data_IF_927785341314
#
_entry.id   IF_927785341314
#
_cell.length_a   1.000
_cell.length_b   1.000
_cell.length_c   1.000
_cell.angle_alpha   90.00
_cell.angle_beta   90.00
_cell.angle_gamma   90.00
#
_symmetry.space_group_name_H-M   'P 1'
#
loop_
_entity.id
_entity.type
_entity.pdbx_description
1 polymer ?
#
# COMPACT_ATOMS: atom_id res chain seq x y z
N UNK A 1 11.72 26.24 -14.35
CA UNK A 1 10.96 27.10 -13.92
C UNK A 1 11.83 28.48 -13.63
N UNK A 2 12.75 28.59 -12.49
CA UNK A 2 13.17 30.12 -13.14
C UNK A 2 13.73 30.61 -13.89
N UNK A 3 14.59 29.89 -15.02
CA UNK A 3 15.07 30.29 -16.13
C UNK A 3 13.80 31.07 -17.17
N UNK A 4 12.62 30.07 -17.16
CA UNK A 4 11.85 30.30 -18.57
C UNK A 4 10.80 31.55 -17.30
N UNK A 5 10.33 31.58 -16.17
CA UNK A 5 9.91 32.83 -15.47
C UNK A 5 11.02 34.17 -15.67
N UNK A 6 12.24 34.15 -15.33
CA UNK A 6 13.32 35.61 -15.72
C UNK A 6 12.96 35.64 -17.37
N UNK A 7 13.01 34.69 -18.45
CA UNK A 7 13.02 35.41 -19.95
C UNK A 7 11.61 35.64 -20.07
N UNK A 8 10.49 35.14 -19.43
CA UNK A 8 9.41 35.73 -19.90
C UNK A 8 9.47 37.27 -19.09
N UNK A 9 9.87 37.59 -17.71
CA UNK A 9 9.24 39.36 -17.53
C UNK A 9 10.65 39.87 -17.96
N UNK A 10 11.59 39.60 -18.54
CA UNK A 10 12.30 40.59 -19.57
C UNK A 10 12.16 40.37 -20.77
N UNK A 11 11.31 39.72 -21.33
CA UNK A 11 10.56 39.40 -22.51
C UNK A 11 9.20 40.66 -22.66
N UNK A 12 8.37 40.95 -21.73
CA UNK A 12 7.62 41.99 -21.09
C UNK A 12 8.38 43.12 -21.20
N UNK A 13 9.66 43.23 -20.54
CA UNK A 13 10.32 44.64 -20.27
C UNK A 13 10.74 44.78 -21.25
N UNK A 14 10.91 44.34 -22.75
CA UNK A 14 11.62 44.95 -23.85
C UNK A 14 10.93 44.51 -25.09
N UNK A 15 10.01 43.66 -24.98
CA UNK A 15 9.06 43.74 -26.01
C UNK A 15 7.79 43.95 -26.61
N UNK A 16 7.63 44.58 -25.11
CA UNK A 16 6.00 45.40 -24.74
C UNK A 16 5.54 44.50 -24.41
N UNK A 17 4.07 44.46 -23.89
CA UNK A 17 2.87 44.07 -22.86
C UNK A 17 2.25 43.05 -23.84
N UNK A 18 2.11 43.23 -25.04
CA UNK A 18 1.44 42.18 -25.80
C UNK A 18 2.18 40.74 -26.50
N UNK A 19 3.74 41.59 -26.83
CA UNK A 19 4.36 40.38 -26.89
C UNK A 19 5.27 39.41 -26.02
N UNK A 20 5.37 40.37 -24.78
CA UNK A 20 5.29 39.63 -23.93
C UNK A 20 4.46 38.75 -23.41
N UNK A 21 3.40 39.31 -23.45
CA UNK A 21 2.45 37.77 -22.76
C UNK A 21 1.90 36.60 -23.90
N UNK A 22 2.54 37.13 -25.26
CA UNK A 22 2.85 36.00 -26.24
C UNK A 22 3.97 35.48 -25.88
N UNK A 23 4.66 35.88 -25.75
CA UNK A 23 6.09 34.98 -25.00
C UNK A 23 5.99 34.12 -23.33
N UNK A 24 5.15 34.82 -23.16
CA UNK A 24 4.48 34.13 -21.88
C UNK A 24 3.72 33.33 -22.06
N UNK A 25 2.51 33.08 -22.69
CA UNK A 25 1.66 31.87 -23.48
C UNK A 25 2.46 31.20 -23.93
N UNK A 26 3.46 31.21 -24.89
CA UNK A 26 4.33 30.04 -25.43
C UNK A 26 4.97 29.62 -24.51
N UNK A 27 6.01 29.49 -23.53
CA UNK A 27 6.76 29.17 -22.86
C UNK A 27 6.04 28.94 -21.84
N UNK A 28 5.09 29.08 -21.50
CA UNK A 28 3.86 27.99 -20.62
C UNK A 28 3.51 27.05 -21.26
N UNK A 29 2.87 27.23 -22.15
CA UNK A 29 2.59 25.78 -22.64
C UNK A 29 3.92 24.53 -23.20
N UNK A 30 4.96 25.50 -23.25
CA UNK A 30 6.03 24.55 -24.02
C UNK A 30 6.54 24.12 -22.80
N UNK A 31 6.03 24.22 -21.09
CA UNK A 31 6.86 23.86 -19.93
C UNK A 31 6.73 22.72 -20.32
N UNK A 32 5.80 21.89 -20.21
CA UNK A 32 5.51 20.56 -20.21
C UNK A 32 6.53 19.69 -21.27
N UNK A 33 6.36 19.79 -22.30
CA UNK A 33 7.24 19.59 -23.36
C UNK A 33 8.50 19.77 -23.15
N UNK A 34 9.26 20.77 -22.45
CA UNK A 34 10.64 20.90 -22.28
C UNK A 34 11.15 19.67 -21.26
N UNK A 35 9.99 19.62 -20.20
CA UNK A 35 10.33 18.37 -19.13
C UNK A 35 10.35 17.18 -19.59
N UNK A 36 9.79 16.84 -20.64
CA UNK A 36 9.17 16.00 -21.57
C UNK A 36 10.30 15.54 -22.23
N UNK A 37 10.89 16.35 -23.04
CA UNK A 37 12.21 16.18 -23.69
C UNK A 37 13.64 15.57 -22.60
N UNK A 38 13.46 16.54 -21.49
CA UNK A 38 14.33 16.91 -20.47
C UNK A 38 14.79 15.61 -19.89
N UNK A 39 13.17 14.76 -19.75
CA UNK A 39 12.89 13.36 -19.20
C UNK A 39 13.49 11.92 -20.34
N UNK A 40 13.14 12.40 -21.52
CA UNK A 40 13.65 11.82 -22.73
C UNK A 40 15.13 11.41 -22.80
N UNK A 41 15.65 12.96 -23.51
CA UNK A 41 16.91 12.98 -23.96
C UNK A 41 18.13 12.81 -22.90
N UNK A 42 17.73 12.92 -21.48
CA UNK A 42 18.69 13.53 -20.37
C UNK A 42 19.46 14.72 -21.06
N UNK A 43 19.11 15.67 -21.73
CA UNK A 43 20.24 16.66 -21.92
C UNK A 43 19.37 18.06 -21.67
N UNK A 44 20.11 18.89 -20.57
CA UNK A 44 19.57 20.13 -20.58
C UNK A 44 19.69 21.12 -21.69
N UNK A 45 20.41 21.09 -22.84
CA UNK A 45 20.74 21.80 -24.24
C UNK A 45 19.66 21.34 -24.91
N UNK A 46 19.31 20.18 -25.05
CA UNK A 46 18.08 19.30 -25.78
C UNK A 46 16.91 20.09 -25.50
N UNK A 47 16.74 19.73 -23.97
CA UNK A 47 15.25 20.27 -23.45
C UNK A 47 14.96 22.01 -23.54
N UNK A 48 15.99 22.65 -24.13
CA UNK A 48 16.16 24.11 -24.72
C UNK A 48 15.31 24.33 -25.65
N UNK A 49 15.32 23.18 -26.51
CA UNK A 49 14.99 23.26 -27.85
C UNK A 49 14.03 23.27 -28.13
N UNK A 50 13.45 24.85 -28.62
CA UNK A 50 11.52 25.00 -28.95
C UNK A 50 11.56 23.68 -30.37
N UNK A 51 12.21 23.64 -31.12
CA UNK A 51 11.89 22.74 -32.22
C UNK A 51 11.73 21.66 -31.68
N UNK A 52 12.09 21.02 -30.32
CA UNK A 52 11.36 19.65 -29.58
C UNK A 52 10.11 19.69 -29.23
N UNK A 53 9.93 20.81 -28.43
CA UNK A 53 8.45 21.40 -27.89
C UNK A 53 7.32 21.06 -29.35
N UNK A 54 7.63 22.06 -30.60
CA UNK A 54 6.69 22.09 -31.08
C UNK A 54 6.63 20.46 -31.67
N UNK A 55 7.99 19.87 -31.82
CA UNK A 55 7.44 18.43 -32.74
C UNK A 55 6.60 17.58 -31.45
N UNK A 56 7.01 17.46 -30.32
CA UNK A 56 6.31 17.17 -28.79
C UNK A 56 4.27 17.42 -29.27
N UNK A 57 4.71 18.72 -29.42
CA UNK A 57 2.81 19.46 -29.50
C UNK A 57 2.64 18.25 -30.67
N UNK A 58 3.40 18.81 -31.64
CA UNK A 58 2.30 17.98 -33.00
C UNK A 58 2.47 16.58 -33.01
N UNK A 59 2.91 15.69 -32.81
CA UNK A 59 3.42 14.33 -32.09
C UNK A 59 1.51 14.04 -31.35
N UNK A 60 1.90 14.66 -30.41
CA UNK A 60 1.01 14.01 -29.33
C UNK A 60 -0.14 14.78 -29.43
N UNK A 61 -0.93 15.42 -30.14
CA UNK A 61 -1.66 16.37 -30.23
C UNK A 61 -2.88 17.18 -29.45
N UNK A 62 -3.91 16.75 -29.60
CA UNK A 62 -4.81 17.86 -28.42
C UNK A 62 -4.40 17.07 -27.23
N UNK A 63 -4.19 15.97 -27.15
CA UNK A 63 -4.27 15.20 -25.41
C UNK A 63 -3.62 16.21 -24.43
N UNK A 64 -1.99 16.86 -25.28
CA UNK A 64 -1.11 17.97 -24.51
C UNK A 64 -1.62 19.15 -24.02
N UNK A 65 -2.96 19.71 -24.63
CA UNK A 65 -2.92 20.60 -23.99
C UNK A 65 -3.97 20.37 -22.60
N UNK A 66 -4.71 19.23 -22.90
CA UNK A 66 -5.29 18.83 -21.58
C UNK A 66 -4.71 18.43 -20.92
N UNK A 67 -3.13 18.12 -20.35
CA UNK A 67 -2.00 17.87 -19.77
C UNK A 67 -1.41 19.58 -19.26
N UNK A 68 -1.86 20.55 -20.25
CA UNK A 68 -0.92 21.68 -19.83
C UNK A 68 -2.15 22.40 -19.03
N UNK A 69 -3.16 21.74 -18.93
CA UNK A 69 -4.09 22.49 -18.37
C UNK A 69 -4.97 21.88 -17.29
N UNK A 70 -4.20 21.09 -16.77
CA UNK A 70 -4.21 19.97 -15.65
C UNK A 70 -3.21 20.60 -14.65
N UNK A 71 -1.67 21.01 -15.18
CA UNK A 71 -0.44 21.29 -14.66
C UNK A 71 -0.96 22.62 -14.23
N UNK A 72 -1.85 23.26 -14.99
CA UNK A 72 -2.32 24.66 -14.42
C UNK A 72 -2.61 24.52 -12.95
N UNK A 73 -4.17 23.97 -13.30
CA UNK A 73 -4.75 23.60 -11.93
C UNK A 73 -4.15 23.19 -10.91
N UNK A 74 -3.47 22.34 -11.28
CA UNK A 74 -2.68 21.67 -10.52
C UNK A 74 -1.75 23.10 -9.38
N UNK A 75 -0.90 24.00 -10.00
CA UNK A 75 -0.18 24.89 -9.76
C UNK A 75 -0.77 25.83 -9.07
N UNK A 76 -2.29 26.31 -9.72
CA UNK A 76 -3.10 26.90 -9.56
C UNK A 76 -3.33 26.51 -7.86
N UNK A 77 -3.82 25.00 -7.57
CA UNK A 77 -4.15 24.80 -6.29
C UNK A 77 -3.48 24.65 -5.55
N UNK A 78 -1.98 24.59 -5.74
CA UNK A 78 -0.86 24.36 -4.51
C UNK A 78 -0.83 26.12 -4.60
N UNK A 79 -0.61 26.70 -5.05
CA UNK A 79 -0.50 28.02 -4.88
C UNK A 79 -2.02 28.62 -3.93
N UNK A 80 -3.24 28.58 -4.16
CA UNK A 80 -4.05 28.85 -3.28
C UNK A 80 -4.02 28.03 -1.84
N UNK A 81 -3.87 26.51 -1.62
CA UNK A 81 -3.64 25.72 -0.54
C UNK A 81 -2.19 26.67 0.38
N UNK A 82 -1.11 26.85 -0.43
CA UNK A 82 -0.44 27.60 0.38
C UNK A 82 -0.72 29.04 1.17
N UNK A 83 -1.13 29.51 0.41
CA UNK A 83 -1.73 30.97 0.66
C UNK A 83 -3.02 30.71 1.88
N UNK A 84 -3.86 29.41 1.62
CA UNK A 84 -4.83 29.38 3.09
C UNK A 84 -3.89 28.74 4.18
N UNK A 85 -2.99 27.95 4.01
CA UNK A 85 -2.25 27.06 5.09
C UNK A 85 -1.41 28.45 6.14
N UNK A 86 -0.76 29.39 5.29
CA UNK A 86 0.06 30.19 5.77
C UNK A 86 -1.06 31.14 6.72
N UNK A 87 -2.37 31.45 6.15
CA UNK A 87 -3.23 32.30 7.19
C UNK A 87 -3.49 31.65 8.33
N UNK A 88 -3.67 30.30 8.02
CA UNK A 88 -4.57 29.60 9.08
C UNK A 88 -3.53 28.66 10.38
N UNK A 89 -1.90 28.35 9.85
CA UNK A 89 -1.11 27.91 10.68
C UNK A 89 0.28 28.98 11.36
N UNK A 90 0.51 28.15 12.48
CA UNK A 90 1.47 29.15 12.48
C UNK A 90 3.01 28.93 11.23
N UNK A 91 4.01 29.71 11.26
CA UNK A 91 4.63 29.69 9.94
C UNK A 91 5.62 28.43 10.47
N UNK A 92 6.11 28.04 11.38
CA UNK A 92 6.50 26.46 11.24
C UNK A 92 6.21 25.38 10.97
N UNK A 93 4.67 25.50 11.28
CA UNK A 93 3.66 23.94 11.17
C UNK A 93 3.64 24.66 9.80
N UNK A 94 2.70 25.41 9.30
CA UNK A 94 2.93 26.10 7.73
C UNK A 94 3.90 25.80 6.64
N UNK A 95 5.04 26.06 6.65
CA UNK A 95 6.41 25.92 6.11
C UNK A 95 6.26 24.33 6.06
N UNK A 96 6.17 23.90 6.68
CA UNK A 96 6.07 21.90 6.46
C UNK A 96 5.04 21.48 5.57
N UNK A 97 3.90 21.63 6.17
CA UNK A 97 2.57 21.35 5.06
C UNK A 97 2.72 21.91 3.62
N UNK A 98 3.50 23.32 3.58
CA UNK A 98 3.30 23.70 2.15
C UNK A 98 4.33 22.91 1.44
N UNK A 99 5.93 22.60 2.44
CA UNK A 99 6.49 21.69 1.65
C UNK A 99 6.04 20.45 0.80
N UNK A 100 4.89 19.72 1.91
CA UNK A 100 4.50 18.40 1.59
C UNK A 100 3.38 18.96 0.22
N UNK A 101 2.50 20.08 0.23
CA UNK A 101 1.70 20.11 -0.74
C UNK A 101 2.53 20.05 -1.79
N UNK A 102 3.45 20.96 -2.10
CA UNK A 102 4.96 21.05 -3.26
C UNK A 102 5.20 19.99 -3.65
N UNK A 103 5.60 19.28 -3.04
CA UNK A 103 6.15 17.82 -3.06
C UNK A 103 5.09 16.69 -4.05
N UNK A 104 4.00 16.75 -3.37
CA UNK A 104 2.86 16.07 -3.93
C UNK A 104 2.67 16.30 -5.13
N UNK A 105 2.56 18.12 -5.56
CA UNK A 105 2.25 18.51 -6.43
C UNK A 105 3.32 18.16 -7.78
N UNK A 106 4.71 18.44 -7.15
CA UNK A 106 5.98 18.00 -8.32
C UNK A 106 5.61 17.12 -9.30
N UNK A 107 5.47 15.61 -7.84
CA UNK A 107 5.17 14.40 -8.22
C UNK A 107 3.96 14.09 -8.93
N UNK A 108 2.93 14.67 -8.90
CA UNK A 108 1.72 14.41 -9.67
C UNK A 108 2.26 14.98 -10.84
N UNK A 109 2.72 16.36 -11.49
CA UNK A 109 3.25 17.36 -12.50
C UNK A 109 3.81 16.01 -12.87
N UNK A 110 4.95 15.31 -12.35
CA UNK A 110 5.44 14.53 -13.60
C UNK A 110 5.23 13.27 -13.58
N UNK A 111 4.10 12.94 -12.72
CA UNK A 111 3.53 11.65 -12.98
C UNK A 111 2.69 11.88 -14.60
N UNK A 112 2.39 12.84 -14.43
CA UNK A 112 0.70 13.00 -15.79
C UNK A 112 1.94 13.13 -16.77
N UNK A 113 2.98 14.09 -16.98
CA UNK A 113 3.99 14.06 -17.90
C UNK A 113 4.42 12.92 -18.53
N UNK A 114 4.83 12.03 -17.70
CA UNK A 114 4.91 10.46 -17.84
C UNK A 114 4.28 9.46 -18.20
N UNK A 115 3.41 9.84 -17.73
CA UNK A 115 1.71 8.65 -18.13
C UNK A 115 2.07 9.29 -19.94
N UNK A 116 1.80 10.97 -20.73
CA UNK A 116 1.43 11.04 -21.64
C UNK A 116 2.69 10.76 -22.53
N UNK A 117 4.36 10.80 -21.85
CA UNK A 117 5.35 9.99 -23.11
C UNK A 117 5.05 8.66 -22.79
N UNK A 118 4.85 7.67 -22.10
CA UNK A 118 4.28 6.18 -22.19
C UNK A 118 2.99 5.92 -23.07
N UNK A 119 2.25 6.35 -22.99
CA UNK A 119 1.19 6.83 -23.90
C UNK A 119 1.07 7.19 -25.28
N UNK A 120 1.95 7.85 -25.77
CA UNK A 120 2.60 8.20 -26.52
C UNK A 120 4.24 7.81 -27.29
N UNK A 121 4.59 6.67 -26.71
CA UNK A 121 5.78 6.83 -26.74
C UNK A 121 6.39 6.29 -28.12
N UNK A 122 5.56 5.27 -28.76
CA UNK A 122 5.78 5.54 -30.05
C UNK A 122 5.97 6.57 -31.31
N UNK A 123 4.86 7.68 -31.16
CA UNK A 123 4.86 9.03 -31.58
C UNK A 123 6.00 9.91 -31.09
N UNK A 124 6.66 10.00 -29.97
CA UNK A 124 7.10 10.93 -29.58
C UNK A 124 9.11 10.45 -30.13
N UNK A 125 8.96 9.04 -30.42
CA UNK A 125 10.16 8.31 -30.79
C UNK A 125 10.62 8.11 -29.53
N UNK A 126 9.98 8.14 -28.39
CA UNK A 126 10.62 7.36 -26.55
C UNK A 126 10.60 5.85 -26.91
N UNK A 127 11.00 4.69 -26.56
CA UNK A 127 11.20 3.59 -26.78
C UNK A 127 11.23 3.48 -25.17
N UNK A 128 10.15 3.50 -24.07
CA UNK A 128 10.16 3.12 -23.02
C UNK A 128 11.27 2.45 -22.93
N UNK A 129 11.87 2.44 -21.87
CA UNK A 129 12.51 1.49 -20.71
C UNK A 129 11.76 0.76 -20.20
N UNK A 130 11.17 -0.96 -21.30
CA UNK A 130 9.69 -1.51 -20.68
C UNK A 130 10.26 -1.60 -18.95
N UNK A 131 9.21 -1.93 -18.23
CA UNK A 131 9.29 -2.63 -16.55
C UNK A 131 10.76 -3.67 -16.53
N UNK A 132 10.95 -4.30 -17.98
CA UNK A 132 11.94 -5.04 -18.28
C UNK A 132 13.42 -4.91 -17.38
N UNK A 133 13.45 -3.58 -17.35
CA UNK A 133 14.65 -3.39 -16.58
C UNK A 133 14.51 -4.05 -14.86
N UNK A 134 13.53 -3.72 -14.52
CA UNK A 134 13.05 -4.67 -13.00
C UNK A 134 12.70 -6.22 -13.66
N UNK A 135 12.11 -6.16 -14.37
CA UNK A 135 11.81 -7.49 -15.20
C UNK A 135 12.69 -8.63 -15.67
N UNK A 136 14.05 -7.36 -16.25
CA UNK A 136 14.98 -8.94 -16.46
C UNK A 136 16.21 -8.79 -15.27
N UNK A 137 16.19 -8.23 -14.15
CA UNK A 137 17.06 -8.70 -12.83
C UNK A 137 15.91 -9.44 -12.31
N UNK A 138 14.69 -9.33 -12.33
CA UNK A 138 13.88 -10.73 -11.88
C UNK A 138 14.01 -11.83 -12.66
N UNK A 139 14.17 -13.09 -12.50
CA UNK A 139 14.37 -14.63 -12.37
C UNK A 139 12.65 -14.66 -13.19
N UNK A 140 12.34 -15.16 -14.45
CA UNK A 140 11.26 -15.28 -14.49
C UNK A 140 10.69 -16.33 -13.67
N UNK A 141 9.24 -16.51 -13.30
CA UNK A 141 9.00 -17.27 -11.94
C UNK A 141 9.20 -18.51 -12.97
N UNK A 142 9.75 -20.03 -11.97
CA UNK A 142 10.10 -20.80 -12.59
C UNK A 142 8.89 -21.58 -13.48
N UNK A 143 7.55 -21.46 -13.28
CA UNK A 143 6.42 -21.81 -13.76
C UNK A 143 5.77 -21.01 -14.38
N UNK A 144 6.25 -19.83 -14.76
CA UNK A 144 5.88 -19.06 -16.07
C UNK A 144 5.08 -19.41 -17.08
N UNK A 145 5.68 -21.02 -17.48
CA UNK A 145 4.86 -21.54 -18.85
C UNK A 145 3.60 -21.79 -18.70
N UNK A 146 3.25 -22.31 -17.32
CA UNK A 146 2.00 -23.08 -16.54
C UNK A 146 1.14 -21.97 -16.83
N UNK A 147 1.41 -20.36 -16.22
CA UNK A 147 0.80 -19.29 -15.90
C UNK A 147 0.24 -18.82 -16.91
N UNK A 148 1.63 -18.90 -18.25
CA UNK A 148 1.01 -18.29 -19.59
C UNK A 148 0.04 -18.98 -20.40
N UNK A 149 0.02 -20.53 -20.05
CA UNK A 149 -0.84 -21.74 -20.65
C UNK A 149 -2.32 -21.09 -19.94
N UNK A 150 -2.68 -21.12 -18.73
CA UNK A 150 -3.58 -20.84 -18.00
C UNK A 150 -4.41 -19.40 -18.47
N UNK A 151 -3.19 -18.65 -18.32
CA UNK A 151 -3.94 -17.04 -18.99
C UNK A 151 -4.72 -17.25 -20.51
N UNK A 152 -3.80 -17.88 -21.25
CA UNK A 152 -4.54 -18.54 -22.47
C UNK A 152 -5.80 -18.86 -22.39
N UNK A 153 -6.13 -20.20 -21.43
CA UNK A 153 -7.10 -20.34 -21.14
C UNK A 153 -8.41 -19.55 -21.16
N UNK A 154 -7.53 -18.92 -20.21
CA UNK A 154 -8.72 -17.57 -19.34
C UNK A 154 -9.19 -16.53 -21.17
N UNK A 155 -8.28 -16.10 -21.78
CA UNK A 155 -8.32 -15.73 -23.45
C UNK A 155 -9.20 -16.22 -24.16
N UNK A 156 -9.16 -16.90 -23.74
CA UNK A 156 -10.39 -18.14 -25.12
C UNK A 156 -11.52 -18.44 -24.72
N UNK A 157 -11.84 -17.66 -23.13
CA UNK A 157 -13.24 -17.66 -21.79
C UNK A 157 -13.68 -19.62 -21.55
N UNK A 158 -12.08 -20.11 -21.57
CA UNK A 158 -12.31 -21.16 -20.91
C UNK A 158 -12.12 -21.22 -19.37
N UNK A 159 -12.34 -20.37 -18.36
CA UNK A 159 -12.06 -20.10 -16.73
C UNK A 159 -11.76 -21.76 -16.27
N UNK A 160 -12.46 -22.54 -16.42
CA UNK A 160 -12.63 -24.03 -15.66
C UNK A 160 -11.84 -24.81 -16.26
N UNK A 161 -11.27 -24.83 -17.41
CA UNK A 161 -10.02 -25.24 -17.97
C UNK A 161 -8.80 -25.09 -17.36
N UNK A 162 -8.93 -23.31 -17.31
CA UNK A 162 -7.32 -23.23 -16.64
C UNK A 162 -7.27 -23.35 -14.89
N UNK A 163 -8.33 -23.53 -14.30
CA UNK A 163 -8.34 -23.50 -12.67
C UNK A 163 -8.01 -25.59 -12.94
N UNK A 164 -9.01 -26.38 -13.60
CA UNK A 164 -8.04 -28.06 -13.71
C UNK A 164 -6.50 -27.91 -14.14
N UNK A 165 -6.10 -26.96 -15.08
CA UNK A 165 -4.30 -26.97 -15.18
C UNK A 165 -4.02 -26.54 -14.08
N UNK A 166 -4.40 -25.43 -13.46
CA UNK A 166 -3.48 -25.25 -12.09
C UNK A 166 -3.73 -26.03 -10.86
N UNK A 167 -4.72 -26.59 -10.86
CA UNK A 167 -4.92 -27.80 -9.78
C UNK A 167 -4.09 -28.98 -9.87
N UNK A 168 -4.39 -29.22 -11.37
CA UNK A 168 -3.61 -30.37 -11.41
C UNK A 168 -1.59 -29.96 -11.32
N UNK A 169 -1.43 -28.65 -11.72
CA UNK A 169 0.03 -28.65 -11.61
C UNK A 169 0.28 -28.37 -9.87
N UNK A 170 -0.32 -27.84 -9.28
CA UNK A 170 -0.03 -27.88 -7.72
C UNK A 170 0.29 -29.04 -7.25
N UNK A 171 -0.99 -30.00 -7.34
CA UNK A 171 -0.71 -31.16 -7.02
C UNK A 171 0.40 -32.09 -7.26
N UNK A 172 0.79 -31.87 -8.49
CA UNK A 172 2.03 -32.72 -8.97
C UNK A 172 3.33 -31.95 -8.14
N UNK A 173 3.42 -30.40 -8.57
CA UNK A 173 4.53 -29.86 -8.33
C UNK A 173 4.74 -28.84 -7.94
N UNK A 174 3.50 -28.45 -6.65
CA UNK A 174 3.56 -27.62 -5.55
C UNK A 174 3.66 -26.08 -5.90
N UNK A 175 3.99 -25.54 -6.93
CA UNK A 175 4.06 -24.55 -7.53
C UNK A 175 4.67 -23.25 -6.85
N UNK A 176 5.00 -22.71 -7.49
CA UNK A 176 5.30 -21.21 -7.00
C UNK A 176 3.86 -20.18 -6.32
N UNK A 177 4.29 -18.97 -5.44
CA UNK A 177 3.50 -17.86 -5.22
C UNK A 177 2.31 -17.55 -5.79
N UNK A 178 3.14 -17.33 -7.52
CA UNK A 178 2.46 -16.84 -8.64
C UNK A 178 1.41 -18.02 -9.09
N UNK A 179 1.54 -19.36 -8.73
CA UNK A 179 0.38 -20.24 -9.52
C UNK A 179 -0.66 -20.13 -8.56
N UNK A 180 -0.24 -19.97 -7.01
CA UNK A 180 -0.78 -20.61 -5.93
C UNK A 180 -2.04 -18.85 -5.98
N UNK A 181 -1.58 -17.81 -6.31
CA UNK A 181 -2.30 -16.73 -6.41
C UNK A 181 -3.18 -16.71 -7.80
N UNK A 182 -2.84 -17.22 -9.05
CA UNK A 182 -4.02 -17.39 -10.30
C UNK A 182 -4.90 -18.42 -9.72
N UNK A 183 -4.23 -19.29 -9.09
CA UNK A 183 -5.56 -20.27 -8.79
C UNK A 183 -6.48 -19.92 -7.91
N UNK A 184 -6.33 -19.27 -7.04
CA UNK A 184 -7.47 -18.73 -5.87
C UNK A 184 -8.30 -18.08 -6.93
N UNK A 185 -7.19 -16.97 -7.60
CA UNK A 185 -7.95 -15.97 -8.55
C UNK A 185 -9.18 -16.49 -9.41
N UNK A 186 -8.94 -17.76 -9.86
CA UNK A 186 -9.98 -18.73 -10.75
C UNK A 186 -11.22 -19.28 -9.70
N UNK A 187 -10.89 -19.96 -8.69
CA UNK A 187 -11.83 -19.94 -8.30
C UNK A 187 -12.64 -19.04 -7.36
N UNK A 188 -12.41 -17.85 -7.01
CA UNK A 188 -12.96 -16.76 -6.68
C UNK A 188 -13.80 -15.76 -8.04
N UNK A 189 -13.83 -16.35 -9.31
CA UNK A 189 -14.25 -16.00 -10.49
C UNK A 189 -15.43 -17.14 -10.81
N UNK A 190 -14.46 -18.25 -9.92
CA UNK A 190 -15.88 -19.35 -10.88
C UNK A 190 -16.75 -19.64 -8.99
N UNK A 191 -16.66 -19.02 -8.07
CA UNK A 191 -17.15 -18.62 -6.76
C UNK A 191 -17.02 -20.10 -6.26
N UNK A 192 -16.38 -20.64 -6.75
CA UNK A 192 -15.79 -22.01 -5.76
C UNK A 192 -15.36 -22.19 -4.07
N UNK A 193 -16.48 -21.89 -3.46
CA UNK A 193 -15.77 -21.32 -1.91
C UNK A 193 -15.32 -22.08 -1.32
N UNK A 194 -15.59 -23.60 -1.36
CA UNK A 194 -15.50 -25.16 -0.97
C UNK A 194 -14.20 -25.07 -1.52
N UNK A 195 -13.36 -24.86 -2.52
CA UNK A 195 -12.13 -25.39 -2.97
C UNK A 195 -11.27 -24.49 -2.33
N UNK A 196 -12.21 -22.79 -2.38
CA UNK A 196 -10.74 -21.92 -1.70
C UNK A 196 -10.44 -22.03 -0.50
N UNK A 197 -11.25 -22.89 0.44
CA UNK A 197 -11.44 -23.05 2.12
C UNK A 197 -10.66 -24.22 2.17
N UNK A 198 -10.36 -25.53 1.29
CA UNK A 198 -9.86 -26.47 1.06
C UNK A 198 -8.12 -25.85 0.63
N UNK A 199 -7.99 -25.45 -0.47
CA UNK A 199 -6.57 -25.52 -0.85
C UNK A 199 -5.92 -23.56 0.32
N UNK A 200 -6.83 -23.73 0.85
CA UNK A 200 -6.59 -22.37 1.69
C UNK A 200 -5.59 -23.15 3.26
N UNK A 201 -6.67 -24.44 3.44
CA UNK A 201 -6.21 -24.94 4.68
C UNK A 201 -4.55 -25.73 3.88
N UNK A 202 -4.59 -26.29 2.82
CA UNK A 202 -3.24 -26.88 2.25
C UNK A 202 -2.19 -25.64 1.91
N UNK A 203 -2.43 -24.64 1.84
CA UNK A 203 -1.21 -23.69 1.13
C UNK A 203 -1.29 -22.80 2.58
N UNK A 204 -1.98 -22.87 3.78
CA UNK A 204 -1.72 -21.93 4.64
C UNK A 204 -0.41 -22.48 5.67
N UNK A 205 -0.22 -24.17 5.72
CA UNK A 205 0.15 -25.09 6.27
C UNK A 205 1.39 -24.74 5.45
N UNK A 206 1.42 -24.90 4.24
CA UNK A 206 2.84 -24.80 3.54
C UNK A 206 3.70 -23.57 3.70
N UNK A 207 2.49 -22.58 4.13
CA UNK A 207 3.24 -21.28 3.93
C UNK A 207 3.66 -21.22 5.55
N UNK A 208 3.13 -21.33 6.21
CA UNK A 208 3.80 -21.43 7.97
C UNK A 208 4.83 -22.26 7.53
N UNK A 209 4.46 -23.47 7.72
CA UNK A 209 6.33 -24.39 6.92
C UNK A 209 7.45 -23.94 6.70
N UNK A 210 7.31 -22.85 5.68
CA UNK A 210 7.90 -21.88 4.79
C UNK A 210 8.30 -20.55 5.72
N UNK A 211 8.10 -20.63 7.07
CA UNK A 211 8.06 -19.45 7.84
C UNK A 211 7.56 -17.82 7.58
N UNK A 212 6.64 -18.37 6.40
CA UNK A 212 5.86 -17.17 5.95
C UNK A 212 4.84 -16.83 6.34
N UNK A 213 4.90 -16.44 7.66
CA UNK A 213 3.35 -15.83 8.48
C UNK A 213 3.16 -14.79 7.92
N UNK A 214 3.69 -13.77 7.06
CA UNK A 214 2.67 -12.73 6.41
C UNK A 214 1.78 -13.22 5.66
N UNK A 215 2.24 -13.87 4.21
CA UNK A 215 1.57 -14.74 3.51
C UNK A 215 0.80 -15.38 3.81
N UNK A 216 0.60 -16.02 4.86
CA UNK A 216 -0.36 -17.39 5.62
C UNK A 216 -1.14 -16.59 6.07
N UNK A 217 -1.43 -15.15 7.02
CA UNK A 217 -2.14 -14.33 7.49
C UNK A 217 -3.40 -13.93 6.47
N UNK A 218 -2.07 -13.73 5.15
CA UNK A 218 -3.36 -13.11 3.96
C UNK A 218 -4.65 -14.14 3.73
N UNK A 219 -4.45 -15.68 3.58
CA UNK A 219 -4.81 -16.74 3.05
C UNK A 219 -5.65 -16.87 4.37
N UNK A 220 -5.39 -16.94 5.73
CA UNK A 220 -6.14 -16.94 6.44
C UNK A 220 -7.05 -16.15 6.39
N UNK A 221 -7.05 -14.71 6.29
CA UNK A 221 -8.30 -13.55 6.40
C UNK A 221 -8.96 -13.73 5.29
N UNK A 222 -8.75 -14.05 4.38
CA UNK A 222 -9.62 -14.53 3.10
C UNK A 222 -10.87 -15.55 3.24
N UNK A 223 -10.00 -16.53 4.07
CA UNK A 223 -10.91 -18.02 4.22
C UNK A 223 -11.81 -17.53 5.66
N UNK A 224 -11.16 -16.65 6.34
CA UNK A 224 -12.21 -16.54 7.11
C UNK A 224 -13.29 -15.45 6.97
N UNK A 225 -13.19 -14.76 5.55
CA UNK A 225 -14.56 -14.00 4.98
C UNK A 225 -15.90 -14.73 4.54
N UNK A 226 -15.17 -16.61 4.66
CA UNK A 226 -16.03 -17.37 4.07
C UNK A 226 -16.67 -18.35 5.14
N UNK A 227 -15.32 -18.81 6.04
CA UNK A 227 -16.12 -19.84 6.95
C UNK A 227 -15.36 -18.77 8.77
N UNK A 228 -16.26 -18.12 9.58
CA UNK A 228 -15.59 -17.56 10.55
C UNK A 228 -14.40 -18.11 11.29
N UNK A 229 -14.80 -19.19 11.56
CA UNK A 229 -13.65 -20.49 12.62
C UNK A 229 -12.64 -20.89 11.76
N UNK A 230 -12.13 -20.72 10.50
CA UNK A 230 -11.25 -21.08 9.76
C UNK A 230 -9.90 -20.39 10.24
N UNK A 231 -9.25 -21.15 10.33
CA UNK A 231 -7.64 -20.83 11.43
C UNK A 231 -6.34 -22.18 11.56
N UNK A 232 -5.37 -22.46 11.77
CA UNK A 232 -4.89 -23.17 12.45
C UNK A 232 -5.42 -24.95 12.63
N UNK A 233 -4.85 -25.47 12.39
CA UNK A 233 -4.73 -26.61 13.78
C UNK A 233 -4.28 -26.90 15.00
N UNK A 234 -2.87 -26.31 14.67
CA UNK A 234 -1.56 -26.49 15.87
C UNK A 234 -1.86 -25.18 16.55
N UNK A 235 -1.41 -25.05 18.13
CA UNK A 235 -1.62 -23.86 19.08
C UNK A 235 -0.19 -23.09 18.56
N UNK A 236 0.82 -23.79 18.48
CA UNK A 236 1.76 -22.41 18.34
C UNK A 236 1.55 -21.62 16.95
N UNK A 237 0.91 -22.43 15.71
CA UNK A 237 0.76 -21.29 14.27
C UNK A 237 -0.41 -20.34 14.79
N UNK A 238 -1.33 -20.61 15.64
CA UNK A 238 -2.48 -19.58 16.47
C UNK A 238 -1.70 -18.72 16.91
N UNK A 239 -0.84 -18.93 17.91
CA UNK A 239 -0.04 -17.96 18.40
C UNK A 239 0.89 -17.28 17.65
N UNK A 240 1.50 -17.97 16.71
CA UNK A 240 2.47 -17.19 16.19
C UNK A 240 1.60 -16.09 14.77
N UNK A 241 0.51 -16.67 14.18
CA UNK A 241 -0.50 -15.46 13.05
C UNK A 241 -1.06 -14.81 14.21
N UNK A 242 -1.72 -15.00 15.48
CA UNK A 242 -1.80 -13.79 16.20
C UNK A 242 -0.73 -12.86 16.81
N UNK A 243 0.29 -13.38 17.02
CA UNK A 243 1.93 -12.07 16.89
C UNK A 243 1.86 -11.20 15.83
N UNK A 244 1.85 -12.37 14.87
CA UNK A 244 2.16 -11.52 12.95
C UNK A 244 1.29 -10.37 12.87
N UNK A 245 -0.62 -10.73 13.35
CA UNK A 245 -1.53 -9.56 13.11
C UNK A 245 -1.38 -8.56 14.11
N UNK A 246 -0.73 -8.57 15.37
CA UNK A 246 -0.85 -7.91 16.65
C UNK A 246 0.31 -6.96 15.69
N UNK A 247 1.32 -6.92 15.37
CA UNK A 247 2.70 -6.49 14.99
C UNK A 247 2.05 -5.69 13.66
N UNK A 248 1.10 -5.94 13.05
CA UNK A 248 1.13 -5.30 12.11
C UNK A 248 -0.03 -5.09 12.25
N UNK A 249 -0.81 -3.99 13.21
CA UNK A 249 -1.66 -3.06 13.52
C UNK A 249 -3.10 -4.06 13.21
N UNK A 250 -3.50 -5.10 12.66
CA UNK A 250 -4.68 -5.73 12.85
C UNK A 250 -5.05 -6.63 13.82
N UNK A 251 -5.36 -5.77 15.27
CA UNK A 251 -5.74 -6.18 16.70
C UNK A 251 -6.98 -6.75 16.84
N UNK A 252 -8.08 -6.72 15.67
CA UNK A 252 -9.16 -7.73 16.06
C UNK A 252 -8.95 -8.72 15.44
N UNK A 253 -8.09 -9.16 14.12
CA UNK A 253 -7.75 -10.30 13.58
C UNK A 253 -6.99 -10.96 14.92
N UNK A 254 -5.79 -10.95 15.56
CA UNK A 254 -5.55 -11.31 16.49
C UNK A 254 -6.20 -11.80 17.70
N UNK A 255 -7.21 -10.95 18.11
CA UNK A 255 -7.97 -10.96 19.04
C UNK A 255 -8.97 -12.02 18.84
N UNK A 256 -9.43 -12.24 17.30
CA UNK A 256 -10.45 -13.59 16.88
C UNK A 256 -9.62 -14.70 17.16
N UNK A 257 -8.15 -14.68 16.51
CA UNK A 257 -7.32 -15.88 16.83
C UNK A 257 -7.12 -16.45 18.09
N UNK A 258 -7.21 -15.69 18.97
CA UNK A 258 -6.69 -15.95 20.07
C UNK A 258 -8.25 -16.14 21.08
N UNK A 259 -9.51 -15.71 20.43
CA UNK A 259 -10.30 -16.17 20.95
C UNK A 259 -11.00 -17.80 21.42
N UNK A 260 -11.41 -18.16 22.91
CA UNK A 260 -11.55 -19.14 23.16
C UNK A 260 -10.12 -20.37 23.42
N UNK A 261 -9.21 -19.87 23.05
CA UNK A 261 -7.72 -20.44 22.88
C UNK A 261 -7.54 -21.62 24.02
N UNK A 262 -7.61 -21.24 24.72
CA UNK A 262 -7.21 -21.97 25.88
C UNK A 262 -8.09 -23.38 26.00
N UNK A 263 -9.47 -22.98 25.70
CA UNK A 263 -10.90 -24.48 25.33
C UNK A 263 -10.14 -25.01 24.14
N UNK A 264 -9.83 -24.58 23.10
CA UNK A 264 -9.33 -25.04 21.96
C UNK A 264 -7.84 -25.93 22.17
N UNK A 265 -6.98 -25.43 23.05
CA UNK A 265 -6.04 -26.11 23.42
C UNK A 265 -5.33 -26.09 24.47
N UNK A 266 -6.06 -26.80 25.79
CA UNK A 266 -6.39 -26.29 27.00
C UNK A 266 -4.58 -27.24 27.94
N UNK A 267 -3.87 -27.38 26.75
CA UNK A 267 -2.87 -28.08 27.35
C UNK A 267 -1.18 -27.32 26.71
N UNK A 268 -2.08 -26.18 26.21
CA UNK A 268 -0.84 -25.33 25.18
C UNK A 268 -0.06 -24.54 26.62
N UNK A 269 1.10 -24.24 26.64
CA UNK A 269 1.94 -23.31 27.04
C UNK A 269 2.08 -21.82 26.99
N UNK A 270 1.27 -21.68 25.70
CA UNK A 270 1.12 -20.45 24.96
C UNK A 270 -0.06 -19.41 25.95
N UNK A 271 -0.83 -20.24 26.46
CA UNK A 271 -1.86 -19.82 27.09
C UNK A 271 -1.87 -18.56 27.81
N UNK A 272 -0.44 -18.01 28.56
CA UNK A 272 -0.44 -16.96 29.39
C UNK A 272 0.27 -16.15 28.19
N UNK A 273 1.47 -16.25 27.97
CA UNK A 273 1.73 -15.31 26.71
C UNK A 273 0.55 -14.99 25.29
N UNK A 274 -0.70 -15.96 25.07
CA UNK A 274 -1.86 -15.75 24.20
C UNK A 274 -2.39 -14.01 24.80
N UNK A 275 -2.96 -14.38 26.08
CA UNK A 275 -3.88 -13.93 27.36
C UNK A 275 -3.18 -12.63 27.85
N UNK A 276 -1.95 -12.57 27.75
CA UNK A 276 -0.96 -10.98 27.73
C UNK A 276 -1.34 -10.12 26.54
N UNK A 277 -1.11 -10.70 25.51
CA UNK A 277 -1.43 -10.49 24.21
C UNK A 277 -2.81 -9.42 23.87
N UNK A 278 -3.61 -10.50 24.20
CA UNK A 278 -5.30 -10.41 24.31
C UNK A 278 -5.04 -9.29 25.34
N UNK A 279 -4.90 -8.91 26.46
CA UNK A 279 -4.65 -7.62 27.65
C UNK A 279 -4.75 -6.45 27.11
N UNK A 280 -2.92 -6.71 26.25
CA UNK A 280 -2.80 -5.30 25.61
C UNK A 280 -3.40 -4.98 24.99
N UNK A 281 -3.68 -5.71 23.53
CA UNK A 281 -4.67 -5.24 22.63
C UNK A 281 -5.77 -5.06 23.34
N UNK A 282 -6.73 -5.39 24.37
CA UNK A 282 -7.72 -4.85 24.69
C UNK A 282 -7.63 -3.36 25.01
N UNK A 283 -6.21 -3.25 25.91
CA UNK A 283 -6.07 -2.14 26.51
C UNK A 283 -5.64 -0.90 25.46
N UNK A 284 -4.61 -0.99 24.55
CA UNK A 284 -4.26 -0.13 23.74
C UNK A 284 -4.72 -0.22 22.70
N UNK A 285 -5.63 -1.29 21.86
CA UNK A 285 -6.27 -0.33 20.57
C UNK A 285 -7.74 -0.85 20.40
N UNK A 286 -8.24 -0.97 21.75
CA UNK A 286 -9.67 -1.16 22.14
C UNK A 286 -10.70 -0.66 23.11
N UNK A 287 -8.99 0.38 23.98
CA UNK A 287 -9.67 1.01 25.25
C UNK A 287 -11.11 0.77 25.84
N UNK A 288 -10.39 -1.01 26.36
CA UNK A 288 -11.44 -1.89 26.99
C UNK A 288 -10.89 -2.44 28.20
N UNK A 289 -9.96 -1.26 28.93
CA UNK A 289 -9.74 -1.50 29.93
C UNK A 289 -10.22 -2.26 30.77
N UNK A 290 -11.14 -2.13 31.82
CA UNK A 290 -11.90 -3.69 32.52
C UNK A 290 -11.85 -4.64 31.99
N UNK A 291 -11.68 -4.78 30.93
CA UNK A 291 -12.00 -5.63 30.06
C UNK A 291 -10.19 -6.98 30.03
N UNK A 292 -9.50 -5.74 29.78
CA UNK A 292 -7.91 -6.06 30.05
C UNK A 292 -7.85 -6.21 31.26
N UNK A 293 -8.26 -5.94 32.19
CA UNK A 293 -7.88 -6.20 34.03
C UNK A 293 -8.73 -7.14 34.22
N UNK A 294 -9.90 -7.71 33.80
CA UNK A 294 -10.31 -8.79 34.02
C UNK A 294 -9.38 -10.41 33.53
N UNK A 295 -8.47 -10.23 32.08
CA UNK A 295 -7.95 -11.03 31.15
C UNK A 295 -6.85 -11.46 32.23
N UNK A 296 -5.77 -10.18 32.96
CA UNK A 296 -4.86 -10.28 33.72
C UNK A 296 -5.35 -10.99 35.03
N UNK A 297 -6.09 -10.35 36.02
CA UNK A 297 -6.81 -11.04 36.73
C UNK A 297 -6.76 -12.83 36.64
N UNK A 298 -7.11 -12.67 35.64
CA UNK A 298 -7.58 -14.31 35.28
C UNK A 298 -5.96 -15.00 35.30
N UNK A 299 -5.36 -14.53 34.44
CA UNK A 299 -3.76 -14.87 34.34
C UNK A 299 -3.29 -14.92 35.58
N UNK A 300 -3.06 -14.34 36.62
CA UNK A 300 -2.93 -14.37 37.77
C UNK A 300 -3.04 -15.81 38.61
N UNK A 301 -4.65 -16.01 38.17
CA UNK A 301 -4.71 -16.90 39.18
C UNK A 301 -5.05 -18.02 38.85
N UNK A 302 -4.72 -18.36 37.79
CA UNK A 302 -4.49 -19.57 36.89
C UNK A 302 -2.71 -20.02 36.72
N UNK A 303 -2.08 -19.14 36.49
CA UNK A 303 -0.90 -19.05 36.37
C UNK A 303 0.27 -18.15 37.38
N UNK A 304 0.39 -18.41 38.57
CA UNK A 304 0.75 -17.77 39.46
C UNK A 304 2.46 -17.82 39.44
N UNK A 305 2.52 -19.19 38.56
CA UNK A 305 4.48 -19.51 38.54
C UNK A 305 4.63 -18.77 37.63
N UNK A 306 4.09 -18.53 36.76
CA UNK A 306 4.25 -18.17 35.02
C UNK A 306 5.49 -17.20 34.80
N UNK A 307 6.55 -17.57 33.94
CA UNK A 307 8.00 -16.14 33.77
C UNK A 307 7.20 -14.76 33.94
N UNK A 308 5.85 -14.35 32.79
CA UNK A 308 5.61 -13.44 32.33
C UNK A 308 5.00 -12.52 33.62
N UNK A 309 4.66 -13.28 34.98
CA UNK A 309 4.10 -12.48 36.27
C UNK A 309 4.48 -11.17 36.10
N UNK A 310 5.80 -10.84 35.79
CA UNK A 310 6.24 -9.52 36.17
C UNK A 310 5.46 -7.96 35.21
N UNK A 311 5.52 -9.03 33.98
CA UNK A 311 4.84 -8.38 32.71
C UNK A 311 3.07 -8.16 32.74
N UNK A 312 2.52 -9.49 33.68
CA UNK A 312 1.45 -9.11 33.78
C UNK A 312 0.79 -8.07 34.85
N UNK A 313 2.45 -8.01 36.23
CA UNK A 313 1.50 -6.88 37.17
C UNK A 313 1.83 -5.85 36.43
N UNK A 314 2.88 -5.30 36.13
CA UNK A 314 3.50 -4.04 35.53
C UNK A 314 2.20 -3.51 34.37
N UNK A 315 1.49 -4.40 33.97
CA UNK A 315 0.33 -3.75 32.50
C UNK A 315 -0.65 -3.63 33.32
N UNK A 316 -0.91 -4.51 34.64
CA UNK A 316 -2.20 -4.11 35.26
C UNK A 316 -2.14 -2.56 36.21
N UNK A 317 -0.87 -2.39 37.04
CA UNK A 317 -0.78 -1.45 37.56
C UNK A 317 -0.49 -0.01 36.64
N UNK A 318 -0.64 -0.25 35.50
CA UNK A 318 -0.22 0.82 34.37
C UNK A 318 -1.70 1.43 33.90
N UNK A 319 -2.34 0.42 33.67
CA UNK A 319 -4.06 0.50 33.46
C UNK A 319 -4.59 1.01 34.68
N UNK A 320 -4.45 0.82 35.75
CA UNK A 320 -5.34 1.00 37.03
C UNK A 320 -4.88 2.25 37.61
N UNK A 321 -3.56 2.56 37.44
CA UNK A 321 -3.16 4.32 37.51
C UNK A 321 -3.94 5.36 36.53
N UNK A 322 -3.97 4.47 35.14
CA UNK A 322 -4.69 5.45 34.07
C UNK A 322 -5.85 5.59 34.42
N UNK A 323 -6.54 4.51 34.67
CA UNK A 323 -8.26 4.89 34.94
C UNK A 323 -8.47 5.96 36.01
N UNK A 324 -7.72 5.31 37.23
CA UNK A 324 -7.72 6.45 38.34
C UNK A 324 -7.28 7.78 37.88
N UNK A 325 -6.59 7.96 36.96
CA UNK A 325 -6.33 9.16 36.61
C UNK A 325 -7.55 9.90 35.64
N UNK A 326 -8.07 9.48 34.87
CA UNK A 326 -9.62 9.66 34.01
C UNK A 326 -10.29 9.89 34.93
N UNK A 327 -10.80 9.41 36.48
CA UNK A 327 -11.74 9.22 37.42
C UNK A 327 -11.59 10.26 37.76
N UNK A 328 -10.31 10.93 37.83
CA UNK A 328 -9.95 12.57 38.60
C UNK A 328 -10.80 13.99 37.69
N UNK A 329 -11.36 13.99 37.06
CA UNK A 329 -12.05 15.37 36.68
C UNK A 329 -12.20 16.43 37.57
N UNK A 330 -11.51 17.33 37.88
CA UNK A 330 -12.09 18.25 38.80
C UNK A 330 -12.32 18.73 40.32
N UNK A 331 -10.74 18.74 40.60
CA UNK A 331 -10.56 19.42 41.80
C UNK A 331 -10.30 20.96 41.97
N UNK A 332 -10.12 21.32 41.19
CA UNK A 332 -9.33 22.71 41.11
C UNK A 332 -10.27 23.69 40.11
N UNK A 333 -11.05 24.12 41.06
CA UNK A 333 -11.65 25.94 40.37
C UNK A 333 -11.62 26.08 41.96
#
# INVERSE_FOLDING_TARGET
>A
MAIFMIVSIFGVAVLGPKLGLLLMLFLGVSLPGATMTLAMDESLLGALNPAKWVAIVARIGWPYFAIVGLCVVIMASQSYAADLVSNVLPLFVALIVVGVISNYALVMTFHLMGYLIYQYHEDVGFEPVAPQMVKALARPDPDQDVLDEAAGLVRDGKPENATELLRGYLRTRGGTPAVHTQYRKLLRLGNDRDELLRHGREYLNILLAQEKSLPALEILRECQMIEPTFGPTEADQVTELASVAARGGQAEVALRLLSGFHKRFPKSKDIPRNYLLVARLLHERMNQDEKSLGILKYLRANFPDDPLMGEIDQLSGMIERMMAATKKPGASA
#
